data_IF_900824271530
#
_entry.id   IF_900824271530
#
_cell.length_a   1.000
_cell.length_b   1.000
_cell.length_c   1.000
_cell.angle_alpha   90.00
_cell.angle_beta   90.00
_cell.angle_gamma   90.00
#
_symmetry.space_group_name_H-M   'P 1'
#
loop_
_entity.id
_entity.type
_entity.pdbx_description
1 polymer ?
#
# COMPACT_ATOMS: atom_id res chain seq x y z
N UNK A 1 -17.81 5.33 -4.34
CA UNK A 1 -18.47 5.12 -5.57
C UNK A 1 -18.39 3.40 -5.17
N UNK A 2 -17.17 3.03 -5.69
CA UNK A 2 -17.32 1.32 -5.43
C UNK A 2 -17.31 0.61 -4.13
N UNK A 3 -17.48 1.79 -2.78
CA UNK A 3 -17.30 0.98 -1.51
C UNK A 3 -19.53 0.95 -1.25
N UNK A 4 -19.64 2.12 -1.87
CA UNK A 4 -21.53 1.88 -2.08
C UNK A 4 -22.06 0.88 -2.85
N UNK A 5 -21.52 1.11 -4.48
CA UNK A 5 -22.02 -0.66 -4.80
C UNK A 5 -21.80 -1.85 -4.14
N UNK A 6 -20.75 -1.71 -3.86
CA UNK A 6 -20.72 -2.93 -3.16
C UNK A 6 -21.13 -3.19 -2.05
N UNK A 7 -21.41 -2.30 -0.78
CA UNK A 7 -22.08 -2.74 -0.09
C UNK A 7 -23.38 -2.47 -0.51
N UNK A 8 -24.12 -2.26 -1.42
CA UNK A 8 -25.48 -2.31 -2.21
C UNK A 8 -25.80 -4.07 -2.42
N UNK A 9 -24.58 -4.54 -3.23
CA UNK A 9 -24.73 -5.99 -3.55
C UNK A 9 -24.71 -7.01 -2.42
N UNK A 10 -23.54 -6.87 -1.58
CA UNK A 10 -23.22 -7.66 -0.52
C UNK A 10 -22.72 -7.36 0.78
N UNK A 11 -23.62 -6.10 1.28
CA UNK A 11 -23.12 -5.41 2.45
C UNK A 11 -23.96 -6.46 3.42
N UNK A 12 -23.89 -6.24 4.80
CA UNK A 12 -24.33 -7.18 5.50
C UNK A 12 -26.11 -7.85 5.71
N UNK A 13 -27.10 -7.02 4.95
CA UNK A 13 -28.18 -7.74 5.17
C UNK A 13 -28.77 -7.63 3.39
N UNK A 14 -27.89 -7.93 2.93
CA UNK A 14 -28.18 -7.97 1.42
C UNK A 14 -27.82 -9.82 1.02
N UNK A 15 -27.98 -10.66 1.53
CA UNK A 15 -27.49 -12.22 1.38
C UNK A 15 -28.15 -12.46 0.10
N UNK A 16 -29.34 -12.18 -0.27
CA UNK A 16 -30.10 -12.94 -1.36
C UNK A 16 -29.62 -11.85 -2.61
N UNK A 17 -29.01 -10.98 -2.67
CA UNK A 17 -28.75 -9.94 -3.79
C UNK A 17 -26.96 -10.32 -4.25
N UNK A 18 -26.13 -10.33 -3.01
CA UNK A 18 -25.09 -11.04 -3.27
C UNK A 18 -25.17 -12.39 -3.84
N UNK A 19 -25.89 -13.40 -3.04
CA UNK A 19 -26.17 -14.61 -3.97
C UNK A 19 -26.04 -14.01 -5.57
N UNK A 20 -27.43 -13.90 -5.56
CA UNK A 20 -27.46 -13.10 -7.34
C UNK A 20 -26.83 -12.45 -7.95
N UNK A 21 -26.20 -11.99 -7.01
CA UNK A 21 -24.36 -11.48 -8.26
C UNK A 21 -23.75 -12.25 -8.08
N UNK A 22 -23.05 -13.01 -7.35
CA UNK A 22 -22.65 -14.32 -8.04
C UNK A 22 -22.94 -15.18 -9.06
N UNK A 23 -24.13 -15.94 -9.05
CA UNK A 23 -24.98 -16.60 -9.78
C UNK A 23 -24.65 -15.69 -11.24
N UNK A 24 -25.24 -14.55 -11.48
CA UNK A 24 -24.69 -14.22 -12.44
C UNK A 24 -23.80 -13.63 -12.86
N UNK A 25 -22.19 -13.61 -11.88
CA UNK A 25 -20.96 -13.36 -12.67
C UNK A 25 -20.14 -14.92 -13.29
N UNK A 26 -21.25 -15.84 -12.42
CA UNK A 26 -20.48 -17.78 -12.92
C UNK A 26 -20.97 -17.22 -14.51
N UNK A 27 -22.52 -16.85 -14.51
CA UNK A 27 -22.87 -17.30 -15.68
C UNK A 27 -22.17 -16.49 -16.91
N UNK A 28 -22.06 -15.64 -16.57
CA UNK A 28 -21.22 -14.68 -17.59
C UNK A 28 -19.13 -14.82 -17.83
N UNK A 29 -18.97 -15.80 -16.68
CA UNK A 29 -17.62 -16.38 -16.70
C UNK A 29 -16.82 -15.28 -16.30
N UNK A 30 -17.34 -14.46 -15.60
CA UNK A 30 -16.25 -13.45 -15.32
C UNK A 30 -15.12 -13.58 -14.15
N UNK A 31 -13.80 -12.85 -14.42
CA UNK A 31 -12.80 -13.29 -13.89
C UNK A 31 -12.44 -13.44 -12.35
N UNK A 32 -13.57 -12.78 -11.50
CA UNK A 32 -13.52 -12.93 -10.50
C UNK A 32 -15.33 -13.48 -9.60
N UNK A 33 -14.97 -14.32 -9.44
CA UNK A 33 -16.71 -14.61 -8.99
C UNK A 33 -17.29 -13.96 -7.81
N UNK A 34 -17.15 -12.67 -7.54
CA UNK A 34 -17.41 -12.02 -6.25
C UNK A 34 -16.49 -11.00 -5.83
N UNK A 35 -17.03 -9.48 -5.63
CA UNK A 35 -16.57 -8.42 -4.97
C UNK A 35 -16.20 -8.61 -3.56
N UNK A 36 -15.14 -7.50 -3.28
CA UNK A 36 -14.87 -7.61 -1.99
C UNK A 36 -15.06 -6.42 -0.67
N UNK A 37 -15.79 -6.87 -0.09
CA UNK A 37 -16.08 -5.94 1.38
C UNK A 37 -15.10 -5.03 1.76
N UNK A 38 -14.69 -3.39 1.41
CA UNK A 38 -13.21 -2.77 1.73
C UNK A 38 -13.77 -3.08 3.44
N UNK A 39 -12.65 -2.91 4.20
CA UNK A 39 -11.86 -3.19 5.53
C UNK A 39 -10.94 -1.97 5.67
N UNK A 40 -11.27 -0.64 6.36
CA UNK A 40 -10.32 0.35 6.69
C UNK A 40 -8.93 -0.10 7.03
N UNK A 41 -8.41 -1.38 7.51
CA UNK A 41 -7.62 -1.87 8.26
C UNK A 41 -6.35 -2.18 7.42
N UNK A 42 -6.09 -2.25 6.17
CA UNK A 42 -4.87 -1.82 5.41
C UNK A 42 -5.15 -1.41 3.55
N UNK A 43 -4.13 -0.01 3.11
CA UNK A 43 -4.46 0.01 1.80
C UNK A 43 -4.16 -1.21 1.05
N UNK A 44 -3.56 -1.99 1.19
CA UNK A 44 -3.39 -3.10 0.76
C UNK A 44 -4.54 -4.02 0.43
N UNK A 45 -5.72 -4.00 1.13
CA UNK A 45 -6.95 -4.78 0.91
C UNK A 45 -7.76 -3.54 0.09
N UNK A 46 -7.44 -2.30 0.08
CA UNK A 46 -8.19 -1.57 -0.85
C UNK A 46 -7.67 -1.85 -2.26
N UNK A 47 -6.55 -1.49 -3.13
CA UNK A 47 -6.05 -2.67 -4.02
C UNK A 47 -6.57 -3.60 -4.71
N UNK A 48 -6.64 -4.45 -4.09
CA UNK A 48 -7.52 -5.83 -4.54
C UNK A 48 -9.19 -5.55 -4.66
N UNK A 49 -9.36 -4.53 -3.61
CA UNK A 49 -11.17 -4.44 -3.99
C UNK A 49 -11.23 -3.67 -4.87
N UNK A 50 -10.18 -2.94 -5.49
CA UNK A 50 -10.53 -1.81 -6.61
C UNK A 50 -10.29 -3.19 -8.18
N UNK A 51 -9.13 -3.93 -8.10
CA UNK A 51 -9.14 -5.27 -9.03
C UNK A 51 -10.97 -5.75 -9.33
N UNK A 52 -11.19 -6.32 -7.86
CA UNK A 52 -11.84 -7.29 -8.21
C UNK A 52 -13.00 -6.06 -8.41
N UNK A 53 -13.36 -4.97 -8.35
CA UNK A 53 -14.69 -4.18 -8.82
C UNK A 53 -14.63 -4.21 -10.73
N UNK A 54 -13.18 -3.77 -10.36
CA UNK A 54 -13.35 -3.55 -12.15
C UNK A 54 -13.32 -4.21 -13.49
N UNK A 55 -13.00 -5.33 -12.61
CA UNK A 55 -13.00 -6.44 -13.68
C UNK A 55 -14.60 -6.80 -14.16
N UNK A 56 -15.65 -6.47 -13.49
CA UNK A 56 -17.39 -6.86 -13.66
C UNK A 56 -17.76 -5.61 -13.87
N UNK A 57 -16.58 -4.25 -14.25
CA UNK A 57 -17.48 -3.24 -14.57
C UNK A 57 -18.38 -2.92 -15.47
N UNK A 58 -18.69 -4.00 -16.44
CA UNK A 58 -20.04 -3.82 -17.54
C UNK A 58 -21.47 -4.00 -16.97
N UNK A 59 -21.17 -5.41 -15.74
CA UNK A 59 -21.90 -6.28 -15.51
C UNK A 59 -22.93 -5.57 -14.18
N UNK A 60 -21.55 -4.87 -13.57
CA UNK A 60 -22.38 -4.12 -12.06
C UNK A 60 -23.47 -3.69 -12.85
N UNK A 61 -23.26 -1.95 -13.69
CA UNK A 61 -24.44 -1.56 -13.87
C UNK A 61 -25.59 -2.05 -14.73
N UNK A 62 -25.44 -3.32 -15.05
CA UNK A 62 -26.62 -4.22 -15.72
C UNK A 62 -27.27 -4.64 -14.63
N UNK A 63 -26.85 -5.45 -13.73
CA UNK A 63 -27.27 -6.04 -12.13
C UNK A 63 -27.49 -5.19 -11.81
N UNK A 64 -27.44 -3.52 -11.45
CA UNK A 64 -28.02 -2.89 -10.23
C UNK A 64 -29.65 -2.82 -10.99
N UNK A 65 -28.90 -2.31 -12.57
CA UNK A 65 -30.69 -2.07 -13.01
C UNK A 65 -31.88 -3.09 -12.83
N UNK A 66 -31.25 -4.48 -12.71
CA UNK A 66 -32.11 -5.25 -12.65
C UNK A 66 -32.51 -5.84 -11.47
N UNK A 67 -31.70 -5.81 -10.73
CA UNK A 67 -32.16 -6.75 -9.62
C UNK A 67 -31.90 -6.08 -8.34
N UNK A 68 -31.70 -4.98 -8.36
CA UNK A 68 -31.39 -3.46 -7.19
C UNK A 68 -32.98 -3.04 -7.24
N UNK A 69 -34.09 -3.03 -6.16
CA UNK A 69 -35.26 -2.61 -6.19
C UNK A 69 -35.13 -0.87 -5.84
N UNK A 70 -34.24 -0.51 -5.09
CA UNK A 70 -34.09 0.57 -4.61
C UNK A 70 -33.08 1.70 -6.09
N UNK A 71 -33.18 2.98 -6.30
CA UNK A 71 -32.96 3.94 -7.23
C UNK A 71 -31.45 3.90 -7.87
N UNK A 72 -31.10 2.92 -8.58
CA UNK A 72 -29.42 3.03 -8.50
C UNK A 72 -29.07 4.03 -10.36
N UNK A 73 -30.21 5.00 -10.45
CA UNK A 73 -29.86 5.64 -11.72
C UNK A 73 -28.49 6.13 -11.73
N UNK A 74 -27.98 7.49 -10.64
CA UNK A 74 -26.91 7.49 -10.38
C UNK A 74 -26.15 6.57 -10.10
N UNK A 75 -25.69 5.59 -9.95
CA UNK A 75 -24.74 4.47 -9.75
C UNK A 75 -24.37 4.21 -11.26
N UNK A 76 -25.40 3.54 -12.05
CA UNK A 76 -25.49 3.25 -13.28
C UNK A 76 -24.83 4.11 -14.39
N UNK A 77 -25.51 5.66 -14.60
CA UNK A 77 -24.39 6.48 -15.30
C UNK A 77 -23.53 6.77 -14.89
N UNK A 78 -22.29 6.97 -13.26
CA UNK A 78 -21.32 7.11 -13.60
C UNK A 78 -20.78 5.97 -13.85
N UNK A 79 -21.34 4.42 -13.73
CA UNK A 79 -20.39 3.51 -14.20
C UNK A 79 -20.32 3.16 -15.84
N UNK A 80 -21.33 4.46 -16.46
CA UNK A 80 -21.08 4.69 -17.83
C UNK A 80 -20.10 5.71 -18.08
N UNK A 81 -20.20 7.03 -17.01
CA UNK A 81 -18.93 7.56 -17.56
C UNK A 81 -17.74 7.56 -18.27
N UNK A 82 -16.91 7.80 -18.87
CA UNK A 82 -15.61 7.46 -19.53
C UNK A 82 -14.60 7.80 -18.95
N UNK A 83 -14.78 9.16 -18.20
CA UNK A 83 -13.96 9.72 -17.07
C UNK A 83 -13.67 8.92 -16.12
N UNK A 84 -15.00 8.45 -15.92
CA UNK A 84 -15.00 8.06 -14.24
C UNK A 84 -14.66 6.35 -14.32
N UNK A 85 -14.46 5.82 -15.37
CA UNK A 85 -13.76 4.39 -16.08
C UNK A 85 -12.48 4.65 -15.89
N UNK A 86 -12.28 5.94 -16.51
CA UNK A 86 -10.45 6.12 -16.37
C UNK A 86 -9.93 6.27 -15.42
N UNK A 87 -10.42 6.79 -14.60
CA UNK A 87 -9.63 7.01 -13.49
C UNK A 87 -9.86 6.00 -12.45
N UNK A 88 -11.10 5.06 -12.30
CA UNK A 88 -11.37 3.74 -11.66
C UNK A 88 -10.20 2.59 -12.22
N UNK A 89 -9.99 2.90 -13.05
CA UNK A 89 -9.37 2.15 -14.19
C UNK A 89 -7.20 2.25 -13.76
N UNK A 90 -7.12 3.82 -13.49
CA UNK A 90 -6.14 3.68 -13.42
C UNK A 90 -5.76 3.73 -11.54
N UNK A 91 -6.51 3.97 -10.75
CA UNK A 91 -6.56 4.00 -9.67
C UNK A 91 -6.15 2.45 -9.40
N UNK A 92 -6.91 1.77 -9.55
CA UNK A 92 -6.86 0.08 -9.82
C UNK A 92 -5.53 -0.40 -10.04
N UNK A 93 -4.68 0.22 -11.21
CA UNK A 93 -3.37 -0.08 -11.95
C UNK A 93 -2.17 0.11 -11.08
N UNK A 94 -2.79 1.73 -10.39
CA UNK A 94 -1.72 2.04 -9.37
C UNK A 94 -1.51 0.90 -7.81
N UNK A 95 -2.50 1.21 -7.50
CA UNK A 95 -2.96 0.15 -6.13
C UNK A 95 -2.09 -1.02 -6.63
N UNK A 96 -2.18 -1.58 -7.52
CA UNK A 96 -1.84 -3.18 -8.00
C UNK A 96 -0.27 -2.85 -8.13
N UNK A 97 0.09 -2.02 -8.49
CA UNK A 97 1.92 -2.06 -8.56
C UNK A 97 2.07 -1.60 -7.06
N UNK A 98 1.66 -0.85 -6.28
CA UNK A 98 1.99 -0.82 -5.09
C UNK A 98 1.71 -1.63 -4.01
N UNK A 99 0.90 -2.72 -4.55
CA UNK A 99 0.71 -4.09 -3.40
C UNK A 99 1.55 -4.77 -4.30
N UNK A 100 2.10 -5.09 -5.45
CA UNK A 100 3.33 -5.96 -5.59
C UNK A 100 4.49 -5.32 -5.31
N UNK A 101 4.97 -3.88 -5.57
CA UNK A 101 6.00 -3.66 -4.47
C UNK A 101 6.43 -3.74 -3.02
N UNK A 102 5.15 -3.46 -2.16
CA UNK A 102 4.74 -4.33 -1.21
C UNK A 102 5.20 -5.50 -1.14
N UNK A 103 4.64 -6.54 -1.77
CA UNK A 103 4.78 -7.79 -1.76
C UNK A 103 6.41 -8.42 -1.71
N UNK A 104 7.32 -7.64 -3.12
CA UNK A 104 8.19 -8.18 -3.10
C UNK A 104 9.72 -7.05 -2.40
N UNK A 105 9.18 -6.23 -1.63
CA UNK A 105 9.42 -5.74 -0.27
C UNK A 105 9.63 -6.60 1.28
N UNK A 106 8.78 -7.08 1.11
CA UNK A 106 7.89 -8.07 2.76
C UNK A 106 8.90 -9.37 2.07
N UNK A 107 9.25 -9.70 0.76
CA UNK A 107 10.02 -11.20 0.43
C UNK A 107 11.65 -11.68 1.37
N UNK A 108 11.10 -12.53 1.70
CA UNK A 108 12.06 -13.11 2.50
C UNK A 108 13.62 -13.56 1.50
N UNK A 109 14.41 -13.42 2.02
CA UNK A 109 15.57 -13.40 1.01
C UNK A 109 16.14 -11.81 -0.09
N UNK A 110 14.91 -11.04 0.22
CA UNK A 110 15.62 -9.48 -0.90
C UNK A 110 16.81 -8.84 -0.02
N UNK A 111 17.98 -8.98 -0.92
CA UNK A 111 19.05 -7.95 -0.93
C UNK A 111 18.59 -6.04 -0.76
N UNK A 112 19.44 -5.47 -0.58
CA UNK A 112 19.84 -4.45 -0.57
C UNK A 112 19.32 -3.82 -2.26
N UNK A 113 20.08 -4.11 -2.75
CA UNK A 113 20.00 -3.69 -4.39
C UNK A 113 18.78 -3.66 -4.88
N UNK A 114 18.01 -4.94 -4.99
CA UNK A 114 16.81 -5.85 -5.30
C UNK A 114 15.85 -4.76 -4.55
N UNK A 115 15.82 -4.28 -3.48
CA UNK A 115 14.78 -3.74 -2.87
C UNK A 115 14.25 -2.39 -3.34
N UNK A 116 15.68 -1.77 -3.96
CA UNK A 116 16.03 -0.48 -4.39
C UNK A 116 15.65 -1.10 -6.04
N UNK A 117 15.95 -1.83 -6.66
CA UNK A 117 15.84 -1.76 -7.77
C UNK A 117 14.15 -2.24 -7.97
N UNK A 118 13.32 -3.01 -6.85
CA UNK A 118 11.98 -2.84 -6.91
C UNK A 118 11.54 -1.20 -6.69
N UNK A 119 11.71 -0.71 -5.83
CA UNK A 119 11.15 1.13 -5.65
C UNK A 119 11.16 1.51 -7.09
N UNK A 120 12.65 1.49 -7.19
CA UNK A 120 13.24 2.40 -8.65
C UNK A 120 12.35 2.35 -9.90
N UNK A 121 12.24 0.69 -10.25
CA UNK A 121 11.30 0.35 -11.37
C UNK A 121 9.58 0.58 -11.07
N UNK A 122 9.21 0.82 -9.75
CA UNK A 122 8.19 1.44 -9.80
C UNK A 122 7.90 2.36 -9.38
N UNK A 123 8.72 3.59 -9.15
CA UNK A 123 8.99 4.96 -9.34
C UNK A 123 9.11 5.10 -11.08
N UNK A 124 9.94 4.53 -11.72
CA UNK A 124 9.68 4.82 -13.17
C UNK A 124 8.18 4.29 -14.02
N UNK A 125 7.98 3.50 -13.64
CA UNK A 125 6.11 2.80 -13.84
C UNK A 125 5.53 3.99 -13.84
N UNK A 126 5.67 4.95 -12.28
CA UNK A 126 4.30 5.73 -12.62
C UNK A 126 5.16 7.28 -13.03
N UNK A 127 6.35 7.68 -13.23
CA UNK A 127 7.12 8.47 -14.35
C UNK A 127 6.12 8.03 -15.47
N UNK A 128 6.10 7.32 -16.41
CA UNK A 128 5.45 7.03 -17.36
C UNK A 128 4.05 7.59 -17.51
N UNK A 129 3.35 7.67 -16.46
CA UNK A 129 2.03 7.93 -16.03
C UNK A 129 1.91 9.18 -16.15
N UNK A 130 2.74 10.07 -15.84
CA UNK A 130 2.63 11.45 -15.84
C UNK A 130 1.98 12.21 -17.10
N UNK A 131 1.84 11.90 -18.50
CA UNK A 131 1.68 12.53 -19.37
C UNK A 131 -0.14 12.14 -19.72
N UNK A 132 -0.43 11.65 -19.05
CA UNK A 132 -2.31 11.22 -19.25
C UNK A 132 -3.07 12.49 -18.92
N UNK A 133 -3.26 13.52 -19.64
CA UNK A 133 -3.71 14.61 -19.13
C UNK A 133 -4.74 15.37 -18.28
N UNK A 134 -5.37 14.50 -18.05
CA UNK A 134 -6.85 14.43 -17.18
C UNK A 134 -6.81 14.15 -15.79
N UNK A 135 -5.77 14.14 -15.46
CA UNK A 135 -5.89 13.78 -13.55
C UNK A 135 -4.83 13.95 -13.23
N UNK A 136 -4.77 14.53 -11.45
CA UNK A 136 -3.55 15.07 -11.54
C UNK A 136 -3.07 14.53 -10.25
N UNK A 137 -1.84 13.85 -10.73
CA UNK A 137 -0.87 12.97 -10.27
C UNK A 137 0.00 13.38 -8.83
N UNK A 138 -0.42 14.28 -8.78
CA UNK A 138 0.91 15.23 -7.39
C UNK A 138 1.03 14.19 -6.15
N UNK A 139 -0.71 14.23 -5.85
CA UNK A 139 -0.89 13.88 -4.70
C UNK A 139 -0.29 12.65 -4.56
N UNK A 140 -0.46 11.50 -5.17
CA UNK A 140 -0.13 10.28 -5.24
C UNK A 140 1.18 9.96 -5.49
N UNK A 141 2.06 10.71 -6.14
CA UNK A 141 3.29 11.00 -6.56
C UNK A 141 4.50 11.18 -5.08
N UNK A 142 3.51 11.87 -4.58
CA UNK A 142 3.89 12.36 -3.66
C UNK A 142 3.73 10.91 -2.14
N UNK A 143 2.89 10.60 -2.62
CA UNK A 143 2.26 9.65 -1.35
C UNK A 143 3.56 8.18 -1.67
N UNK A 144 3.68 8.18 -2.99
CA UNK A 144 4.49 7.13 -3.47
C UNK A 144 6.19 7.23 -2.90
N UNK A 145 6.37 8.59 -3.09
CA UNK A 145 7.83 9.37 -2.27
C UNK A 145 8.16 9.23 -0.89
N UNK A 146 6.64 9.18 -0.65
CA UNK A 146 6.35 9.03 1.25
C UNK A 146 6.59 8.15 1.42
N UNK A 147 6.02 7.04 1.34
CA UNK A 147 6.15 5.17 0.86
C UNK A 147 8.04 5.07 0.55
N UNK A 148 8.47 5.56 -0.31
CA UNK A 148 9.67 5.21 -0.52
C UNK A 148 10.99 5.51 0.46
N UNK A 149 10.48 6.77 0.63
CA UNK A 149 11.26 7.34 2.38
C UNK A 149 10.95 6.30 3.02
N UNK A 150 9.99 6.07 3.87
CA UNK A 150 9.70 5.16 4.71
C UNK A 150 10.25 3.34 4.60
N UNK A 151 10.63 2.94 3.68
CA UNK A 151 11.11 1.59 3.25
C UNK A 151 12.61 2.28 3.34
N UNK A 152 13.23 2.99 3.14
CA UNK A 152 14.68 3.69 2.67
C UNK A 152 15.26 3.67 4.26
N UNK A 153 13.92 4.25 5.31
CA UNK A 153 14.29 4.60 6.68
C UNK A 153 14.11 2.84 7.19
N UNK A 154 13.49 1.95 7.11
CA UNK A 154 13.76 0.70 7.49
C UNK A 154 14.96 0.06 7.12
N UNK A 155 15.49 0.22 6.06
CA UNK A 155 17.02 -0.48 5.80
C UNK A 155 18.10 0.39 7.02
N UNK A 156 18.04 2.00 7.44
CA UNK A 156 18.67 2.10 8.36
C UNK A 156 18.32 1.94 9.55
N UNK A 157 17.52 1.14 10.09
CA UNK A 157 16.86 0.65 10.95
C UNK A 157 17.01 -0.92 11.41
N UNK A 158 17.11 -1.70 10.66
CA UNK A 158 17.36 -2.75 10.24
C UNK A 158 19.11 -2.67 10.17
N UNK A 159 19.72 -2.36 9.36
CA UNK A 159 21.19 -2.20 9.06
C UNK A 159 21.78 -1.00 9.19
N UNK A 160 22.15 -0.53 10.41
CA UNK A 160 22.79 0.92 10.33
C UNK A 160 24.20 0.62 10.34
N UNK A 161 24.85 -0.29 10.68
CA UNK A 161 25.84 -0.22 10.80
C UNK A 161 26.91 -0.63 9.43
N UNK A 162 25.98 -0.95 8.35
CA UNK A 162 26.48 -1.72 7.35
C UNK A 162 26.04 -1.38 5.84
N UNK A 163 24.69 -0.81 6.15
CA UNK A 163 23.85 0.20 4.90
C UNK A 163 25.14 1.54 4.44
N UNK A 164 25.50 1.24 2.97
CA UNK A 164 26.06 2.17 2.37
C UNK A 164 25.41 3.95 2.44
N UNK A 165 26.30 4.43 3.14
CA UNK A 165 26.11 5.93 3.83
C UNK A 165 25.48 6.69 2.27
N UNK A 166 26.46 6.22 1.05
CA UNK A 166 26.13 7.52 0.05
C UNK A 166 24.73 7.24 -0.81
N UNK A 167 23.91 5.62 -0.07
CA UNK A 167 22.35 5.90 -0.84
C UNK A 167 21.64 6.18 0.23
N UNK A 168 21.39 7.19 1.16
CA UNK A 168 20.86 7.67 2.76
C UNK A 168 20.59 8.94 1.73
N UNK A 169 19.23 9.30 1.30
CA UNK A 169 19.15 10.23 0.71
C UNK A 169 19.00 12.38 2.08
N UNK A 170 19.28 11.81 3.10
CA UNK A 170 19.31 12.67 3.77
C UNK A 170 20.63 13.21 4.43
N UNK A 171 21.40 14.52 4.37
CA UNK A 171 22.64 14.63 4.86
C UNK A 171 22.92 14.08 6.14
N UNK A 172 22.25 14.88 7.01
CA UNK A 172 22.17 14.67 8.50
C UNK A 172 22.42 13.30 8.66
N UNK A 173 21.51 12.50 8.55
CA UNK A 173 21.54 10.89 9.01
C UNK A 173 22.68 10.63 7.81
N UNK A 174 23.12 11.01 6.95
CA UNK A 174 24.72 10.52 6.36
C UNK A 174 25.85 10.93 7.68
N UNK A 175 25.81 11.95 8.46
CA UNK A 175 26.70 12.58 8.99
C UNK A 175 26.66 11.97 10.26
N UNK A 176 25.58 11.28 10.79
CA UNK A 176 25.45 10.30 11.89
C UNK A 176 25.71 8.77 11.74
N UNK A 177 25.59 8.62 10.49
CA UNK A 177 25.79 7.19 10.29
C UNK A 177 27.57 6.91 9.77
N UNK A 178 28.34 8.01 9.03
CA UNK A 178 29.31 8.01 9.48
C UNK A 178 30.50 8.06 10.58
N UNK A 179 29.62 8.75 11.81
CA UNK A 179 30.76 8.76 13.02
C UNK A 179 29.99 7.67 13.87
N UNK A 180 28.77 7.12 13.22
CA UNK A 180 28.21 5.62 14.21
C UNK A 180 28.74 4.29 13.83
N UNK A 181 29.34 4.28 12.45
CA UNK A 181 29.80 3.34 11.26
C UNK A 181 31.27 3.29 12.02
N UNK A 182 31.96 4.16 12.37
CA UNK A 182 33.18 4.29 12.53
C UNK A 182 33.65 4.26 14.12
N UNK A 183 32.71 3.86 14.80
CA UNK A 183 32.31 3.73 16.33
C UNK A 183 32.87 2.73 16.94
N UNK A 184 34.00 2.03 17.40
CA UNK A 184 34.37 0.73 18.11
C UNK A 184 33.44 0.54 18.95
N UNK A 185 32.75 0.98 20.13
CA UNK A 185 31.59 0.71 20.47
C UNK A 185 30.61 0.23 19.95
N UNK A 186 30.04 0.66 18.84
CA UNK A 186 28.54 0.06 18.22
C UNK A 186 28.67 -0.96 17.50
N UNK A 187 29.96 -1.20 17.17
CA UNK A 187 30.48 -2.61 16.42
C UNK A 187 30.13 -3.66 17.02
N UNK A 188 30.58 -3.83 18.37
CA UNK A 188 30.44 -5.27 19.19
C UNK A 188 29.11 -4.99 19.54
N UNK A 189 27.99 -4.54 19.28
CA UNK A 189 26.83 -4.64 20.20
C UNK A 189 25.94 -5.82 19.16
N UNK A 190 25.52 -6.37 20.35
CA UNK A 190 24.12 -7.74 19.38
C UNK A 190 23.29 -7.02 19.33
N UNK A 191 22.42 -5.79 20.12
CA UNK A 191 21.23 -5.24 20.24
C UNK A 191 21.16 -4.76 18.77
N UNK A 192 19.60 -5.28 18.24
CA UNK A 192 19.04 -4.94 16.79
C UNK A 192 18.22 -4.21 16.74
N UNK A 193 17.63 -3.66 15.61
CA UNK A 193 16.53 -2.59 15.90
C UNK A 193 16.16 -1.93 17.04
N UNK A 194 14.77 -1.45 17.67
CA UNK A 194 14.66 -0.73 18.56
C UNK A 194 15.37 -0.38 19.90
N UNK A 195 15.53 -1.74 19.91
CA UNK A 195 16.85 -1.78 21.30
C UNK A 195 17.99 -1.24 21.36
N UNK A 196 18.47 -1.57 19.77
CA UNK A 196 19.77 -0.64 19.53
C UNK A 196 19.49 0.70 19.24
N UNK A 197 18.48 1.43 18.67
CA UNK A 197 18.67 3.13 18.65
C UNK A 197 18.10 3.18 20.01
N UNK A 198 17.17 2.41 20.88
CA UNK A 198 17.75 3.68 22.29
C UNK A 198 18.83 3.24 22.71
N UNK A 199 19.86 2.67 22.30
CA UNK A 199 21.32 2.91 23.03
C UNK A 199 21.75 4.33 22.65
N UNK A 200 21.73 5.07 21.16
CA UNK A 200 22.35 5.83 20.56
C UNK A 200 22.16 7.29 21.66
N UNK A 201 23.09 7.94 22.18
CA UNK A 201 22.73 9.12 22.63
C UNK A 201 22.09 10.02 21.78
N UNK A 202 20.75 10.75 22.21
CA UNK A 202 19.88 12.02 21.81
C UNK A 202 20.90 13.03 21.40
N UNK A 203 22.25 13.39 22.45
CA UNK A 203 23.10 14.95 21.92
C UNK A 203 24.12 14.20 20.90
N UNK A 204 24.35 13.56 20.44
CA UNK A 204 24.85 12.52 19.14
C UNK A 204 24.76 12.57 18.37
N UNK A 205 23.27 11.38 18.29
CA UNK A 205 22.65 11.11 17.26
C UNK A 205 21.39 11.43 17.19
N UNK A 206 21.29 12.64 17.56
CA UNK A 206 19.68 12.92 17.50
C UNK A 206 18.40 12.32 16.15
N UNK A 207 18.99 12.17 15.36
CA UNK A 207 18.60 12.17 13.92
C UNK A 207 18.25 10.40 13.85
N UNK A 208 18.82 10.14 13.86
CA UNK A 208 19.12 8.43 13.97
C UNK A 208 18.20 7.72 15.14
N UNK A 209 18.37 8.34 16.44
CA UNK A 209 17.67 8.13 17.35
C UNK A 209 15.69 8.24 17.39
N UNK A 210 15.85 9.85 16.99
CA UNK A 210 14.56 9.90 16.46
C UNK A 210 14.18 8.51 15.18
N UNK A 211 15.23 8.55 14.45
CA UNK A 211 13.89 7.73 13.25
C UNK A 211 13.64 6.15 14.07
N UNK A 212 15.03 5.61 14.53
CA UNK A 212 14.25 4.56 15.05
C UNK A 212 13.44 4.26 16.09
N UNK A 213 13.45 5.25 17.25
CA UNK A 213 11.95 5.43 18.16
C UNK A 213 10.61 5.56 16.80
N UNK A 214 10.64 6.53 15.69
CA UNK A 214 9.78 6.15 14.81
C UNK A 214 9.33 5.19 14.35
N UNK A 215 10.13 4.59 13.54
CA UNK A 215 10.16 2.99 13.08
C UNK A 215 9.98 1.61 14.13
N UNK A 216 10.14 2.13 15.23
CA UNK A 216 9.75 0.98 16.94
C UNK A 216 8.06 1.09 16.61
N UNK A 217 7.64 1.95 16.51
CA UNK A 217 6.25 2.35 17.00
C UNK A 217 5.36 2.29 15.69
N UNK A 218 5.61 2.64 14.60
CA UNK A 218 5.16 2.13 13.19
C UNK A 218 5.26 0.98 13.13
N UNK A 219 6.40 0.04 12.77
CA UNK A 219 6.61 -1.19 13.60
C UNK A 219 5.55 -2.18 14.32
N UNK A 220 5.48 -1.65 15.81
CA UNK A 220 4.30 -1.94 17.05
C UNK A 220 3.42 -1.93 16.79
N UNK A 221 2.78 -0.37 15.59
CA UNK A 221 1.35 -0.46 15.73
C UNK A 221 1.07 -1.49 14.90
N UNK A 222 1.78 -1.58 13.93
CA UNK A 222 1.40 -2.56 12.67
C UNK A 222 1.78 -3.95 12.89
N UNK A 223 2.21 -4.32 14.47
CA UNK A 223 2.14 -5.94 14.98
C UNK A 223 0.82 -5.81 15.81
N UNK A 224 0.61 -4.66 16.48
CA UNK A 224 -0.78 -4.90 17.33
C UNK A 224 -1.85 -4.85 16.80
N UNK A 225 -2.03 -4.77 14.51
CA UNK A 225 -3.07 -5.51 14.09
C UNK A 225 -2.77 -6.52 13.70
N UNK A 226 -1.56 -7.18 13.93
CA UNK A 226 -1.77 -8.69 13.86
C UNK A 226 -2.05 -9.60 14.77
N UNK A 227 -1.81 -8.92 15.74
CA UNK A 227 -2.34 -9.91 16.83
C UNK A 227 -3.93 -9.81 17.51
N UNK A 228 -4.68 -8.52 16.82
CA UNK A 228 -6.15 -8.07 17.20
C UNK A 228 -6.74 -9.20 16.24
N UNK A 229 -6.40 -9.78 15.18
CA UNK A 229 -6.84 -10.71 14.29
C UNK A 229 -6.41 -12.08 14.08
N UNK A 230 -5.96 -12.29 15.59
CA UNK A 230 -5.88 -13.97 15.72
C UNK A 230 -6.15 -14.19 17.40
N UNK A 231 -7.13 -13.10 17.77
CA UNK A 231 -7.55 -13.56 18.82
C UNK A 231 -9.20 -12.65 18.88
N UNK A 232 -9.97 -12.66 17.72
CA UNK A 232 -11.16 -12.00 18.19
C UNK A 232 -11.80 -12.92 16.61
#
# INVERSE_FOLDING_TARGET
MAVKITNIVRGGNRALTHRKFRDYLAEVDATYGDLLLHTDVRWLSAGKCFQRFVAPRKEIPIFLKNEVKSDSTELENQMADAQFLADLAFLTDMTSHLNELNLKLQGIHQNIANLFGHINGCKEHFEEMKDFEEVSYLPLIRYIDTIAEEFKNRFIFTQPLTISVENVSRANLQLELCDLQSDPFYQGRTETGLDFFKLLPGERYPNLRNLGLTMGSMMESKLQLTEAVLIG
#
